data_IF_704699474309
#
_entry.id   IF_704699474309
#
_cell.length_a   1.000
_cell.length_b   1.000
_cell.length_c   1.000
_cell.angle_alpha   90.00
_cell.angle_beta   90.00
_cell.angle_gamma   90.00
#
_symmetry.space_group_name_H-M   'P 1'
#
loop_
_entity.id
_entity.type
_entity.pdbx_description
1 polymer ?
#
# COMPACT_ATOMS: atom_id res chain seq x y z
N UNK A 1 -39.31 -15.04 6.20
CA UNK A 1 -38.45 -15.06 7.28
C UNK A 1 -37.18 -14.56 7.04
N UNK A 2 -36.61 -13.24 6.57
CA UNK A 2 -35.35 -12.13 6.34
C UNK A 2 -34.63 -11.98 7.91
N UNK A 3 -33.54 -13.07 7.85
CA UNK A 3 -32.66 -13.00 8.98
C UNK A 3 -31.56 -11.59 8.47
N UNK A 4 -32.04 -10.73 8.75
CA UNK A 4 -31.50 -8.84 8.57
C UNK A 4 -29.92 -9.91 10.08
N UNK A 5 -28.61 -10.09 9.41
CA UNK A 5 -27.76 -10.03 10.30
C UNK A 5 -27.50 -8.63 10.84
N UNK A 6 -26.96 -8.95 11.56
CA UNK A 6 -26.92 -6.88 12.21
C UNK A 6 -25.12 -6.81 11.35
N UNK A 7 -25.87 -5.47 10.88
CA UNK A 7 -24.43 -4.86 9.60
C UNK A 7 -22.94 -5.54 10.89
N UNK A 8 -22.17 -5.57 10.08
CA UNK A 8 -21.38 -5.63 10.98
C UNK A 8 -20.54 -4.47 11.91
N UNK A 9 -19.69 -4.52 12.59
CA UNK A 9 -19.56 -3.70 13.80
C UNK A 9 -18.74 -2.91 12.66
N UNK A 10 -18.70 -1.25 13.39
CA UNK A 10 -17.96 -0.82 12.14
C UNK A 10 -16.80 -0.63 12.79
N UNK A 11 -15.70 -0.39 12.39
CA UNK A 11 -14.00 -0.90 12.50
C UNK A 11 -13.16 0.61 13.56
N UNK A 12 -12.96 0.29 14.39
CA UNK A 12 -12.59 1.05 15.43
C UNK A 12 -11.01 1.87 15.12
N UNK A 13 -11.35 3.13 15.40
CA UNK A 13 -10.35 3.95 14.85
C UNK A 13 -9.09 3.57 15.11
N UNK A 14 -8.53 3.10 15.90
CA UNK A 14 -7.10 2.54 16.48
C UNK A 14 -7.01 1.44 15.56
N UNK A 15 -7.58 0.04 15.34
CA UNK A 15 -7.59 -1.03 14.10
C UNK A 15 -7.39 -0.31 12.34
N UNK A 16 -7.97 1.35 12.57
CA UNK A 16 -7.75 1.97 11.05
C UNK A 16 -6.55 2.58 10.73
N UNK A 17 -6.01 3.27 12.25
CA UNK A 17 -4.78 3.40 12.07
C UNK A 17 -4.01 2.31 11.92
N UNK A 18 -3.78 1.26 12.76
CA UNK A 18 -3.10 0.07 12.33
C UNK A 18 -3.02 -0.20 10.78
N UNK A 19 -3.86 -0.19 10.01
CA UNK A 19 -4.42 -0.94 8.80
C UNK A 19 -3.66 0.23 7.87
N UNK A 20 -3.43 1.52 8.29
CA UNK A 20 -2.90 2.52 7.55
C UNK A 20 -1.38 2.60 7.77
N UNK A 21 -0.92 2.17 9.01
CA UNK A 21 0.85 2.27 9.57
C UNK A 21 1.14 0.69 8.11
N UNK A 22 0.46 -0.11 8.71
CA UNK A 22 0.93 -1.49 7.54
C UNK A 22 1.30 -1.56 6.36
N UNK A 23 0.39 -0.82 5.70
CA UNK A 23 0.33 -0.29 4.25
C UNK A 23 1.38 0.41 4.15
N UNK A 24 1.93 1.17 4.75
CA UNK A 24 2.77 2.25 4.54
C UNK A 24 4.27 1.85 4.84
N UNK A 25 4.30 1.43 5.87
CA UNK A 25 5.45 1.29 6.88
C UNK A 25 5.69 -0.39 6.88
N UNK A 26 4.94 -1.22 6.57
CA UNK A 26 5.65 -2.81 6.33
C UNK A 26 5.38 -3.64 5.08
N UNK A 27 4.23 -3.25 4.77
CA UNK A 27 3.83 -3.93 3.19
C UNK A 27 2.60 -2.96 2.16
N UNK A 28 2.71 -2.34 1.35
CA UNK A 28 1.84 -1.68 0.46
C UNK A 28 0.58 -3.41 0.10
N UNK A 29 -0.83 -2.76 1.21
CA UNK A 29 -1.63 -4.22 0.81
C UNK A 29 -2.33 -5.41 1.97
N UNK A 30 -1.47 -4.87 3.12
CA UNK A 30 -0.67 -6.05 4.52
C UNK A 30 -1.82 -5.65 5.22
N UNK A 31 -2.00 -4.13 5.59
CA UNK A 31 -3.37 -3.26 6.12
C UNK A 31 -4.66 -3.54 5.25
N UNK A 32 -5.01 -3.60 3.97
CA UNK A 32 -5.59 -4.06 2.93
C UNK A 32 -6.59 -4.87 3.73
N UNK A 33 -5.52 -5.93 3.18
CA UNK A 33 -6.08 -7.51 3.84
C UNK A 33 -6.33 -7.77 5.21
N UNK A 34 -5.68 -7.06 6.34
CA UNK A 34 -6.33 -7.41 7.50
C UNK A 34 -7.44 -6.58 7.62
N UNK A 35 -8.18 -5.56 6.91
CA UNK A 35 -9.21 -4.79 6.77
C UNK A 35 -10.31 -5.65 6.31
N UNK A 36 -9.64 -7.08 5.48
CA UNK A 36 -10.67 -7.94 4.50
C UNK A 36 -10.91 -7.26 3.70
N UNK A 37 -10.24 -5.95 3.33
CA UNK A 37 -10.50 -5.48 1.19
C UNK A 37 -10.38 -6.55 0.40
N UNK A 38 -10.76 -6.61 -0.83
CA UNK A 38 -10.69 -6.85 -1.70
C UNK A 38 -9.10 -6.07 -2.53
N UNK A 39 -8.84 -6.78 -3.30
CA UNK A 39 -7.34 -5.80 -3.89
C UNK A 39 -6.01 -5.83 -2.94
N UNK A 40 -5.85 -6.31 -1.75
CA UNK A 40 -4.74 -6.47 -1.18
C UNK A 40 -3.65 -7.79 -1.38
N UNK A 41 -3.54 -8.59 -2.13
CA UNK A 41 -2.99 -8.84 -2.76
C UNK A 41 -2.11 -8.52 -4.06
N UNK A 42 -2.97 -7.45 -5.05
CA UNK A 42 -2.67 -7.07 -5.91
C UNK A 42 -1.71 -5.58 -5.44
N UNK A 43 -2.10 -4.83 -4.16
CA UNK A 43 -1.19 -4.08 -3.80
C UNK A 43 0.25 -4.49 -3.32
N UNK A 44 0.42 -5.72 -2.86
CA UNK A 44 1.23 -6.67 -2.86
C UNK A 44 1.93 -7.25 -3.48
N UNK A 45 1.73 -7.73 -4.92
CA UNK A 45 2.47 -8.11 -5.65
C UNK A 45 2.99 -6.88 -6.77
N UNK A 46 2.42 -5.75 -6.89
CA UNK A 46 2.42 -4.62 -7.79
C UNK A 46 4.12 -4.02 -6.65
N UNK A 47 3.73 -3.97 -5.62
CA UNK A 47 5.01 -3.35 -4.45
C UNK A 47 5.91 -4.29 -4.42
N UNK A 48 6.15 -5.29 -4.41
CA UNK A 48 7.32 -6.37 -4.28
C UNK A 48 7.67 -6.61 -5.98
N UNK A 49 6.80 -6.69 -7.48
CA UNK A 49 7.28 -6.27 -8.42
C UNK A 49 8.12 -5.34 -8.44
N UNK A 50 7.81 -4.09 -8.01
CA UNK A 50 8.31 -2.77 -8.12
C UNK A 50 9.72 -3.04 -7.42
N UNK A 51 9.65 -3.47 -5.97
CA UNK A 51 10.74 -3.39 -5.73
C UNK A 51 12.03 -4.05 -6.04
N UNK A 52 11.49 -5.55 -6.15
CA UNK A 52 12.60 -6.42 -6.72
C UNK A 52 13.49 -5.98 -8.04
N UNK A 53 12.28 -5.05 -9.18
CA UNK A 53 13.11 -4.72 -10.03
C UNK A 53 13.82 -3.53 -9.90
N UNK A 54 13.47 -2.38 -9.02
CA UNK A 54 14.16 -1.64 -8.65
C UNK A 54 15.41 -1.85 -7.56
N UNK A 55 15.57 -2.79 -6.67
CA UNK A 55 16.67 -3.78 -5.99
C UNK A 55 17.50 -4.21 -7.38
N UNK A 56 17.06 -5.26 -8.10
CA UNK A 56 17.79 -5.62 -9.45
C UNK A 56 18.45 -5.12 -10.11
N UNK A 57 17.66 -3.62 -10.17
CA UNK A 57 18.19 -2.65 -11.19
C UNK A 57 19.95 -2.12 -10.33
N UNK A 58 19.38 -1.49 -9.05
CA UNK A 58 19.91 -0.83 -8.27
C UNK A 58 21.20 -1.36 -7.96
N UNK A 59 21.66 -2.76 -7.74
CA UNK A 59 22.64 -3.75 -7.47
C UNK A 59 23.45 -4.37 -8.42
N UNK A 60 23.02 -4.21 -9.63
CA UNK A 60 23.48 -4.65 -10.93
C UNK A 60 24.49 -3.51 -11.21
N UNK A 61 23.72 -2.30 -10.97
CA UNK A 61 24.64 -1.15 -11.14
C UNK A 61 25.95 -0.40 -10.05
N UNK A 62 25.38 -1.44 -8.99
CA UNK A 62 26.70 -0.90 -7.61
C UNK A 62 27.80 -1.86 -8.26
N UNK A 63 27.20 -2.98 -8.77
CA UNK A 63 28.22 -4.11 -9.18
C UNK A 63 29.07 -3.37 -10.63
N UNK A 64 28.21 -3.02 -11.66
CA UNK A 64 29.40 -2.54 -12.65
C UNK A 64 29.96 -0.70 -12.25
N UNK A 65 29.42 -0.31 -11.27
CA UNK A 65 30.38 0.63 -10.99
C UNK A 65 31.43 0.21 -9.86
N UNK A 66 31.35 -0.48 -9.27
CA UNK A 66 33.01 -1.44 -8.66
C UNK A 66 33.41 -2.14 -9.32
N UNK A 67 33.33 -2.55 -10.41
CA UNK A 67 33.88 -3.07 -11.46
C UNK A 67 34.57 -2.07 -12.10
N UNK A 68 33.80 -1.21 -12.52
CA UNK A 68 34.54 -0.74 -14.04
C UNK A 68 35.06 1.13 -13.11
N UNK A 69 34.74 1.49 -11.93
CA UNK A 69 35.28 2.43 -11.27
C UNK A 69 34.63 3.88 -12.22
N UNK A 70 33.37 3.85 -13.05
CA UNK A 70 32.91 4.84 -13.55
C UNK A 70 31.30 4.77 -13.53
N UNK A 71 30.66 5.74 -13.12
CA UNK A 71 29.41 6.37 -13.59
C UNK A 71 29.69 6.59 -15.02
N UNK A 72 28.72 6.05 -15.82
CA UNK A 72 28.25 6.21 -17.54
C UNK A 72 27.43 7.11 -16.81
N UNK A 73 27.59 8.08 -17.58
CA UNK A 73 27.24 9.80 -17.23
C UNK A 73 25.81 9.26 -18.62
N UNK A 74 26.26 8.33 -19.70
CA UNK A 74 25.27 7.94 -20.74
C UNK A 74 23.82 6.93 -20.02
N UNK A 75 22.78 7.57 -19.50
CA UNK A 75 22.07 6.23 -19.06
C UNK A 75 21.71 4.97 -19.79
N UNK A 76 22.46 3.91 -19.52
CA UNK A 76 22.85 2.81 -19.95
C UNK A 76 21.21 2.61 -20.28
N UNK A 77 21.21 1.66 -21.47
CA UNK A 77 20.19 1.17 -22.33
C UNK A 77 18.72 0.43 -21.57
N UNK A 78 19.33 0.43 -19.87
CA UNK A 78 18.45 -0.40 -19.82
C UNK A 78 18.41 0.17 -17.87
N UNK A 79 18.34 1.68 -17.85
CA UNK A 79 18.05 2.75 -16.85
C UNK A 79 16.50 2.65 -16.44
N UNK A 80 15.88 2.10 -17.78
CA UNK A 80 14.39 2.21 -17.42
C UNK A 80 13.84 1.88 -16.69
N UNK A 81 14.45 0.76 -17.09
CA UNK A 81 14.05 -0.43 -15.70
C UNK A 81 13.52 -0.61 -14.26
N UNK A 82 14.98 0.65 -14.02
CA UNK A 82 14.71 1.12 -12.48
C UNK A 82 13.79 2.23 -12.38
N UNK A 83 13.68 2.88 -13.55
CA UNK A 83 12.69 3.69 -12.92
C UNK A 83 11.23 3.50 -12.65
N UNK A 84 10.82 2.26 -13.78
CA UNK A 84 9.89 1.64 -13.82
C UNK A 84 9.08 0.82 -12.83
N UNK A 85 10.62 0.45 -12.15
CA UNK A 85 10.44 -0.42 -10.73
C UNK A 85 9.98 0.53 -9.81
N UNK A 86 10.66 1.68 -9.74
CA UNK A 86 10.45 2.85 -8.80
C UNK A 86 9.37 3.07 -9.01
N UNK A 87 8.88 3.56 -10.00
CA UNK A 87 7.07 4.03 -10.45
C UNK A 87 6.10 3.14 -10.05
N UNK A 88 6.17 1.55 -10.35
CA UNK A 88 5.27 0.45 -9.72
C UNK A 88 5.68 0.67 -8.26
N UNK A 89 7.02 0.43 -7.38
CA UNK A 89 6.32 0.82 -6.25
C UNK A 89 6.07 2.29 -5.89
N UNK A 90 6.60 2.67 -5.81
CA UNK A 90 5.35 4.53 -5.67
C UNK A 90 4.00 4.44 -5.83
N UNK A 91 3.59 3.59 -7.26
CA UNK A 91 2.19 3.43 -7.49
C UNK A 91 1.69 2.98 -6.30
N UNK A 92 2.39 1.36 -5.82
CA UNK A 92 1.54 0.39 -4.67
C UNK A 92 1.43 1.20 -3.44
N UNK A 93 2.50 1.93 -3.02
CA UNK A 93 2.53 2.86 -1.77
C UNK A 93 1.38 3.98 -2.10
N UNK A 94 1.10 4.66 -3.17
CA UNK A 94 0.26 5.60 -3.18
C UNK A 94 -1.39 4.95 -3.38
N UNK A 95 -1.49 3.92 -3.62
CA UNK A 95 -2.69 2.98 -3.35
C UNK A 95 -2.79 2.62 -2.16
N UNK A 96 -1.74 1.97 -1.57
CA UNK A 96 -1.82 1.79 -0.42
C UNK A 96 -2.23 2.48 0.83
N UNK A 97 -1.96 4.01 0.48
CA UNK A 97 -2.25 5.06 1.49
C UNK A 97 -3.38 5.18 1.24
N UNK A 98 -3.77 5.46 -0.25
CA UNK A 98 -5.17 5.76 -0.63
C UNK A 98 -6.51 4.75 0.27
N UNK A 99 -6.39 3.64 0.04
CA UNK A 99 -6.94 1.94 0.92
C UNK A 99 -6.83 2.34 2.52
N UNK A 100 -5.84 3.02 3.16
CA UNK A 100 -5.78 3.28 4.65
C UNK A 100 -6.70 4.49 5.09
N UNK A 101 -6.56 5.70 4.44
CA UNK A 101 -7.07 7.06 4.44
C UNK A 101 -8.73 6.68 3.79
N UNK A 102 -9.14 5.88 3.63
CA UNK A 102 -10.70 5.63 3.40
C UNK A 102 -10.56 5.14 4.52
N UNK A 103 -10.33 4.01 4.72
CA UNK A 103 -10.70 3.22 6.06
C UNK A 103 -10.61 3.86 7.09
N UNK A 104 -9.43 4.94 7.30
CA UNK A 104 -9.79 6.27 8.53
C UNK A 104 -11.18 7.26 8.39
N UNK A 105 -11.72 7.17 7.19
CA UNK A 105 -12.90 8.34 6.87
C UNK A 105 -13.74 7.61 7.24
N UNK A 106 -14.20 5.95 7.12
CA UNK A 106 -15.31 5.37 7.05
C UNK A 106 -15.09 4.94 8.87
N UNK A 107 -13.90 4.89 9.68
CA UNK A 107 -13.80 5.05 11.22
C UNK A 107 -14.48 6.11 11.64
N UNK A 108 -13.68 7.56 11.09
CA UNK A 108 -14.48 8.77 11.80
C UNK A 108 -16.10 8.70 11.30
N UNK A 109 -16.78 8.52 10.19
CA UNK A 109 -17.98 8.67 9.96
C UNK A 109 -18.72 7.58 10.92
N UNK A 110 -18.46 6.32 11.40
CA UNK A 110 -18.99 5.55 12.31
C UNK A 110 -18.98 6.40 13.49
N UNK A 111 -17.94 7.44 13.93
CA UNK A 111 -18.18 7.87 15.14
C UNK A 111 -18.97 9.02 15.40
N UNK A 112 -19.58 9.28 14.28
CA UNK A 112 -20.75 10.56 14.01
C UNK A 112 -22.25 9.94 14.15
N UNK A 113 -22.80 8.77 14.04
CA UNK A 113 -23.54 8.19 13.68
C UNK A 113 -24.10 7.95 15.07
N UNK A 114 -23.63 7.67 16.20
CA UNK A 114 -24.41 6.86 17.35
C UNK A 114 -24.77 7.78 18.62
N UNK A 115 -25.13 8.91 18.06
CA UNK A 115 -26.35 9.75 18.98
C UNK A 115 -27.48 10.31 18.01
N UNK A 116 -27.60 9.70 17.07
CA UNK A 116 -29.04 10.45 16.05
C UNK A 116 -30.20 9.35 16.39
N UNK A 117 -29.89 7.76 16.90
CA UNK A 117 -30.70 6.70 16.46
C UNK A 117 -31.18 6.00 17.47
N UNK A 118 -31.04 7.25 19.30
CA UNK A 118 -31.11 6.57 20.19
C UNK A 118 -32.38 7.27 20.84
N UNK A 119 -32.75 8.66 19.96
CA UNK A 119 -33.95 9.32 20.44
C UNK A 119 -35.16 9.44 19.56
N UNK A 120 -35.91 8.30 18.92
CA UNK A 120 -36.45 8.47 17.93
C UNK A 120 -37.72 6.97 18.79
#
# INVERSE_FOLDING_TARGET
MNSSAPPPPLPDRATARACLVANLLVLPGLGTRLAGKPGAFAQMALALLGFVALMGWSLRSALLWAIEGRWNGNAPPWSWIGLLGLALSLAAWGWGLASGLKFLREAKQARHLPHAAAEG
#
